data_IF_840412192802
#
_entry.id   IF_840412192802
#
_cell.length_a   1.000
_cell.length_b   1.000
_cell.length_c   1.000
_cell.angle_alpha   90.00
_cell.angle_beta   90.00
_cell.angle_gamma   90.00
#
_symmetry.space_group_name_H-M   'P 1'
#
loop_
_entity.id
_entity.type
_entity.pdbx_description
1 polymer ?
#
# COMPACT_ATOMS: atom_id res chain seq x y z
N UNK A 1 -19.31 -4.89 -3.11
CA UNK A 1 -19.84 -3.69 -3.62
C UNK A 1 -19.58 -3.79 -5.07
N UNK A 2 -21.06 -3.94 -6.19
CA UNK A 2 -20.94 -3.33 -7.30
C UNK A 2 -21.41 -1.83 -7.90
N UNK A 3 -20.91 -1.31 -8.49
CA UNK A 3 -21.55 0.40 -8.99
C UNK A 3 -21.28 0.54 -10.80
N UNK A 4 -22.22 1.21 -11.50
CA UNK A 4 -22.03 1.91 -12.76
C UNK A 4 -21.77 3.45 -12.64
N UNK A 5 -21.13 4.11 -13.07
CA UNK A 5 -21.23 5.48 -13.44
C UNK A 5 -22.13 6.22 -14.05
N UNK A 6 -22.94 7.00 -13.57
CA UNK A 6 -23.96 7.52 -14.04
C UNK A 6 -23.34 8.81 -15.20
N UNK A 7 -23.63 8.35 -16.43
CA UNK A 7 -22.97 9.20 -17.83
C UNK A 7 -23.26 10.98 -17.17
N UNK A 8 -22.65 11.50 -17.47
CA UNK A 8 -22.80 13.04 -17.21
C UNK A 8 -22.70 13.80 -15.78
N UNK A 9 -22.90 12.79 -15.22
CA UNK A 9 -22.86 13.01 -13.43
C UNK A 9 -21.64 12.23 -12.94
N UNK A 10 -20.82 13.15 -11.63
CA UNK A 10 -20.39 12.70 -10.85
C UNK A 10 -20.74 11.73 -10.06
N UNK A 11 -22.28 11.40 -9.95
CA UNK A 11 -22.19 10.17 -9.15
C UNK A 11 -22.28 8.92 -10.02
N UNK A 12 -22.39 7.86 -9.09
CA UNK A 12 -22.80 6.53 -9.29
C UNK A 12 -23.52 5.65 -8.60
N UNK A 13 -24.30 4.98 -9.56
CA UNK A 13 -25.42 4.08 -8.98
C UNK A 13 -24.91 2.59 -8.11
N UNK A 14 -25.17 2.66 -7.09
CA UNK A 14 -24.89 1.22 -6.34
C UNK A 14 -25.95 -0.31 -6.93
N UNK A 15 -25.48 -0.84 -7.67
CA UNK A 15 -26.16 -1.97 -8.47
C UNK A 15 -26.48 -3.15 -7.23
N UNK A 16 -25.24 -3.80 -6.55
CA UNK A 16 -25.23 -4.50 -5.57
C UNK A 16 -24.23 -4.48 -4.50
N UNK A 17 -25.23 -4.11 -3.46
CA UNK A 17 -24.66 -3.61 -1.70
C UNK A 17 -24.95 -4.88 -1.56
N UNK A 18 -23.88 -5.86 -0.49
CA UNK A 18 -23.68 -6.94 0.57
C UNK A 18 -23.56 -6.27 1.59
N UNK A 19 -24.27 -6.19 2.93
CA UNK A 19 -23.76 -5.23 3.96
C UNK A 19 -22.92 -6.10 4.44
N UNK A 20 -23.39 -7.96 4.82
CA UNK A 20 -22.00 -8.58 5.55
C UNK A 20 -20.91 -9.10 4.70
N UNK A 21 -19.45 -9.01 4.80
CA UNK A 21 -18.78 -9.36 4.30
C UNK A 21 -18.53 -10.95 4.55
N UNK A 22 -18.78 -11.78 3.35
CA UNK A 22 -18.29 -13.44 3.61
C UNK A 22 -16.88 -13.62 3.20
N UNK A 23 -15.95 -12.66 2.26
CA UNK A 23 -15.34 -12.90 2.26
C UNK A 23 -13.68 -13.09 3.12
N UNK A 24 -12.89 -14.14 3.33
CA UNK A 24 -12.30 -13.97 4.32
C UNK A 24 -10.88 -13.01 4.12
N UNK A 25 -10.62 -12.48 5.12
CA UNK A 25 -9.35 -11.46 4.98
C UNK A 25 -8.23 -11.74 4.45
N UNK A 26 -8.08 -13.45 4.72
CA UNK A 26 -7.10 -14.04 4.13
C UNK A 26 -7.04 -13.73 2.42
N UNK A 27 -8.07 -13.07 1.58
CA UNK A 27 -8.58 -13.13 0.22
C UNK A 27 -8.15 -11.63 -0.14
N UNK A 28 -8.37 -10.68 0.81
CA UNK A 28 -7.92 -9.52 0.87
C UNK A 28 -6.66 -8.87 0.94
N UNK A 29 -6.17 -9.83 0.84
CA UNK A 29 -4.45 -9.76 1.48
C UNK A 29 -3.60 -10.55 0.50
N UNK A 30 -4.52 -11.38 -0.48
CA UNK A 30 -3.85 -12.32 -0.97
C UNK A 30 -3.09 -11.67 -2.49
N UNK A 31 -4.03 -10.08 -2.81
CA UNK A 31 -2.95 -9.26 -3.47
C UNK A 31 -2.51 -8.08 -2.62
N UNK A 32 -1.40 -8.26 -2.45
CA UNK A 32 -0.41 -6.88 -1.95
C UNK A 32 -0.44 -5.32 -2.41
N UNK A 33 -1.45 -4.77 -1.41
CA UNK A 33 -1.11 -3.90 -1.39
C UNK A 33 0.08 -3.32 -1.08
N UNK A 34 0.91 -3.56 -2.05
CA UNK A 34 2.48 -3.21 -1.77
C UNK A 34 1.91 -1.77 -1.29
N UNK A 35 2.50 -1.08 -0.04
CA UNK A 35 2.89 0.15 0.26
C UNK A 35 2.74 0.88 -1.16
N UNK A 36 1.63 1.84 -1.61
CA UNK A 36 2.11 2.46 -2.91
C UNK A 36 3.26 3.28 -3.04
N UNK A 37 4.36 3.05 -4.00
CA UNK A 37 6.14 2.99 -4.35
C UNK A 37 5.93 4.82 -2.96
N UNK A 38 5.01 5.84 -3.77
CA UNK A 38 5.02 6.73 -3.12
C UNK A 38 4.87 6.95 -1.45
N UNK A 39 4.29 6.19 -0.84
CA UNK A 39 3.83 6.31 0.73
C UNK A 39 5.33 5.70 1.46
N UNK A 40 6.06 4.77 0.56
CA UNK A 40 7.15 4.12 0.90
C UNK A 40 8.28 5.31 0.56
N UNK A 41 8.22 5.67 -0.42
CA UNK A 41 9.21 7.27 -0.51
C UNK A 41 9.23 8.23 0.47
N UNK A 42 7.94 8.63 0.98
CA UNK A 42 7.57 9.76 2.00
C UNK A 42 7.83 9.33 3.14
N UNK A 43 8.02 7.94 3.44
CA UNK A 43 8.79 7.39 4.74
C UNK A 43 9.87 7.55 5.08
N UNK A 44 10.69 7.44 3.86
CA UNK A 44 11.81 7.04 3.85
C UNK A 44 13.23 8.40 3.44
N UNK A 45 12.14 9.08 2.67
CA UNK A 45 12.67 10.98 2.58
C UNK A 45 13.69 11.43 3.79
N UNK A 46 13.20 11.05 4.90
CA UNK A 46 13.48 11.93 6.07
C UNK A 46 15.04 11.68 6.57
N UNK A 47 15.23 10.04 6.14
CA UNK A 47 16.79 9.22 6.67
C UNK A 47 18.10 9.45 5.22
N UNK A 48 16.99 10.08 3.98
CA UNK A 48 18.27 10.58 3.16
C UNK A 48 18.69 12.10 3.01
N UNK A 49 17.79 12.82 4.02
CA UNK A 49 18.00 14.32 4.32
C UNK A 49 18.75 14.66 5.24
N UNK A 50 19.18 13.31 6.16
CA UNK A 50 19.67 13.57 7.34
C UNK A 50 21.06 13.28 7.24
N UNK A 51 22.15 14.13 7.37
CA UNK A 51 23.38 14.22 7.53
C UNK A 51 24.00 12.86 7.68
N UNK A 52 23.25 12.39 9.29
CA UNK A 52 24.20 11.87 10.27
C UNK A 52 24.21 10.44 9.46
N UNK A 53 23.55 10.16 8.48
CA UNK A 53 23.56 8.81 8.26
C UNK A 53 23.80 8.50 6.76
N UNK A 54 24.59 8.72 5.99
CA UNK A 54 24.77 8.78 4.38
C UNK A 54 24.88 8.16 3.62
N UNK A 55 25.10 6.71 5.02
CA UNK A 55 25.23 5.18 3.92
C UNK A 55 23.61 4.45 4.07
N UNK A 56 22.72 5.12 3.99
CA UNK A 56 21.36 4.39 4.13
C UNK A 56 20.90 3.63 2.54
N UNK A 57 21.44 2.69 3.09
CA UNK A 57 21.27 1.56 1.56
C UNK A 57 19.64 0.96 1.81
N UNK A 58 19.47 0.81 0.46
CA UNK A 58 18.00 -0.30 0.12
C UNK A 58 17.91 -1.60 0.96
N UNK A 59 18.69 -2.30 1.78
CA UNK A 59 18.14 -3.40 2.62
C UNK A 59 18.23 -3.07 3.86
N UNK A 60 18.17 -1.22 4.74
CA UNK A 60 17.78 -0.41 5.32
C UNK A 60 16.43 -0.39 5.23
N UNK A 61 16.09 -0.63 4.24
CA UNK A 61 14.98 0.11 4.24
C UNK A 61 13.85 -1.02 4.21
N UNK A 62 13.77 -2.32 4.11
CA UNK A 62 13.70 -3.60 4.26
C UNK A 62 13.34 -3.95 5.60
N UNK A 63 14.52 -3.59 6.16
CA UNK A 63 14.75 -3.69 8.11
C UNK A 63 13.73 -3.00 8.88
N UNK A 64 13.78 -1.52 8.36
CA UNK A 64 13.15 -0.53 8.99
C UNK A 64 11.56 -0.57 8.69
N UNK A 65 10.97 -0.91 7.50
CA UNK A 65 9.43 -1.32 7.17
C UNK A 65 8.95 -2.77 7.97
N UNK A 66 9.94 -3.71 8.07
CA UNK A 66 9.72 -4.95 8.77
C UNK A 66 9.47 -4.53 10.51
N UNK A 67 10.60 -3.85 10.89
CA UNK A 67 10.88 -3.02 11.97
C UNK A 67 9.25 -2.42 12.59
N UNK A 68 9.13 -1.11 11.91
CA UNK A 68 8.47 -0.24 12.41
C UNK A 68 7.37 -0.54 11.90
N UNK A 69 6.77 -1.19 10.45
CA UNK A 69 5.57 -1.29 10.19
C UNK A 69 4.95 -2.99 10.09
N UNK A 70 5.76 -3.72 10.64
CA UNK A 70 5.63 -5.05 10.75
C UNK A 70 5.44 -5.29 8.18
N UNK A 71 5.57 -5.09 7.54
CA UNK A 71 5.74 -5.10 6.55
C UNK A 71 7.04 -5.88 5.76
N UNK A 72 6.65 -7.10 5.09
CA UNK A 72 7.98 -7.72 4.73
C UNK A 72 7.84 -7.48 3.21
N UNK A 73 8.59 -6.80 2.82
CA UNK A 73 8.99 -6.04 1.31
C UNK A 73 10.19 -7.31 0.93
N UNK A 74 9.29 -7.88 -0.50
CA UNK A 74 10.68 -8.26 -1.17
C UNK A 74 10.79 -7.63 -2.43
N UNK A 75 12.34 -7.44 -2.39
CA UNK A 75 12.82 -6.98 -3.90
C UNK A 75 12.53 -7.70 -4.43
N UNK A 76 11.32 -7.74 -5.52
CA UNK A 76 10.94 -7.93 -7.28
C UNK A 76 11.74 -7.10 -7.99
N UNK A 77 12.34 -7.73 -9.19
CA UNK A 77 12.70 -6.61 -10.10
C UNK A 77 11.80 -6.69 -10.65
N UNK A 78 11.64 -5.38 -10.91
CA UNK A 78 10.27 -5.01 -12.37
C UNK A 78 11.39 -5.15 -13.65
#
# INVERSE_FOLDING_TARGET
LRARKIEQSNMFEVQRYMPEHTCSLAIRHKDNRQAAPWVIGYCIKRKYTNLTNPNYAPRSIIDDFSKDYGINMTYEKA
#
